data_IF_894523861744
#
_entry.id   IF_894523861744
#
_cell.length_a   1.000
_cell.length_b   1.000
_cell.length_c   1.000
_cell.angle_alpha   90.00
_cell.angle_beta   90.00
_cell.angle_gamma   90.00
#
_symmetry.space_group_name_H-M   'P 1'
#
loop_
_entity.id
_entity.type
_entity.pdbx_description
1 polymer ?
#
# COMPACT_ATOMS: atom_id res chain seq x y z
N UNK A 1 12.82 14.89 38.65
CA UNK A 1 11.45 15.21 37.02
C UNK A 1 11.60 13.83 36.35
N UNK A 2 11.24 12.51 36.63
CA UNK A 2 11.27 11.91 35.57
C UNK A 2 10.98 12.42 34.40
N UNK A 3 11.06 12.26 33.21
CA UNK A 3 11.23 12.24 31.63
C UNK A 3 10.25 11.04 31.40
N UNK A 4 9.13 11.11 31.03
CA UNK A 4 8.31 10.31 30.45
C UNK A 4 8.58 9.91 29.22
N UNK A 5 9.45 8.37 29.26
CA UNK A 5 9.90 7.79 27.64
C UNK A 5 9.43 7.28 27.34
N UNK A 6 7.70 7.66 27.13
CA UNK A 6 6.90 6.48 26.20
C UNK A 6 6.68 7.26 24.99
N UNK A 7 7.34 6.34 23.92
CA UNK A 7 7.08 7.13 22.54
C UNK A 7 5.79 7.84 22.52
N UNK A 8 5.16 8.27 21.97
CA UNK A 8 3.71 8.71 21.41
C UNK A 8 3.73 7.95 20.21
N UNK A 9 3.11 7.07 19.81
CA UNK A 9 2.92 6.18 18.69
C UNK A 9 1.74 6.68 18.20
N UNK A 10 1.76 7.78 17.38
CA UNK A 10 0.86 7.75 16.24
C UNK A 10 0.08 6.69 15.82
N UNK A 11 -1.40 6.44 15.70
CA UNK A 11 -1.50 4.99 14.41
C UNK A 11 -1.58 5.65 13.22
N UNK A 12 -1.57 4.75 12.34
CA UNK A 12 -1.21 4.58 11.01
C UNK A 12 -2.85 5.00 10.43
N UNK A 13 -3.19 5.67 9.61
CA UNK A 13 -4.80 6.06 8.90
C UNK A 13 -4.67 5.28 7.54
N UNK A 14 -5.43 4.23 6.67
CA UNK A 14 -5.37 3.74 5.65
C UNK A 14 -6.74 4.42 5.04
N UNK A 15 -6.62 5.10 4.34
CA UNK A 15 -7.69 5.37 3.00
C UNK A 15 -7.83 5.30 2.04
N UNK A 16 -6.91 4.86 1.28
CA UNK A 16 -6.08 4.45 -0.14
C UNK A 16 -4.92 2.92 -0.29
N UNK A 17 -5.40 1.91 -1.10
CA UNK A 17 -4.85 1.05 -1.65
C UNK A 17 -2.94 1.21 -1.60
N UNK A 18 -2.70 2.59 -1.86
CA UNK A 18 -1.55 3.28 -1.51
C UNK A 18 -1.07 3.06 -0.40
N UNK A 19 -1.25 3.49 0.73
CA UNK A 19 -1.27 3.75 1.84
C UNK A 19 -1.20 2.77 2.90
N UNK A 20 -1.72 0.66 2.36
CA UNK A 20 -1.35 -0.22 2.74
C UNK A 20 0.06 -0.56 1.84
N UNK A 21 0.22 -0.62 0.37
CA UNK A 21 1.54 -0.48 -0.12
C UNK A 21 3.04 0.03 0.74
N UNK A 22 2.70 1.61 0.93
CA UNK A 22 3.68 2.28 1.56
C UNK A 22 3.80 1.53 3.03
N UNK A 23 2.78 0.93 3.82
CA UNK A 23 3.18 0.20 5.05
C UNK A 23 4.14 -1.04 4.74
N UNK A 24 3.55 -1.50 4.42
CA UNK A 24 4.07 -3.31 3.54
C UNK A 24 5.50 -3.01 3.20
N UNK A 25 6.10 -1.80 1.75
CA UNK A 25 7.39 -1.69 1.61
C UNK A 25 8.22 -1.05 3.09
N UNK A 26 7.76 -0.15 3.87
CA UNK A 26 8.41 0.09 5.17
C UNK A 26 8.91 -1.32 6.20
N UNK A 27 7.95 -1.93 6.05
CA UNK A 27 8.23 -3.35 6.95
C UNK A 27 9.44 -4.07 6.25
N UNK A 28 9.00 -3.96 4.88
CA UNK A 28 10.10 -5.36 4.25
C UNK A 28 11.32 -4.65 4.19
N UNK A 29 11.78 -3.20 3.62
CA UNK A 29 12.54 -2.71 3.93
C UNK A 29 13.56 -2.61 5.49
N UNK A 30 12.52 -2.49 6.49
CA UNK A 30 13.46 -2.79 7.60
C UNK A 30 13.91 -3.94 7.55
N UNK A 31 12.77 -5.28 7.48
CA UNK A 31 13.71 -6.47 7.80
C UNK A 31 14.79 -6.83 6.84
N UNK A 32 14.51 -6.33 5.66
CA UNK A 32 16.04 -6.16 4.85
C UNK A 32 17.49 -5.30 5.34
N UNK A 33 17.14 -4.47 5.56
CA UNK A 33 18.12 -3.23 6.60
C UNK A 33 18.89 -4.32 7.93
N UNK A 34 17.83 -4.57 8.65
CA UNK A 34 18.11 -5.72 9.94
C UNK A 34 18.89 -7.09 9.39
N UNK A 35 19.12 -7.50 8.27
CA UNK A 35 19.11 -8.55 8.13
C UNK A 35 18.46 -9.91 8.44
N UNK A 36 17.29 -9.57 8.90
CA UNK A 36 15.91 -10.76 9.40
C UNK A 36 15.40 -10.87 8.17
N UNK A 37 15.12 -10.41 7.10
CA UNK A 37 14.05 -11.41 6.05
C UNK A 37 14.48 -12.89 5.92
N UNK A 38 15.63 -13.13 6.12
CA UNK A 38 14.98 -15.06 6.14
C UNK A 38 14.12 -15.22 7.50
N UNK A 39 14.49 -14.91 8.82
CA UNK A 39 14.04 -15.05 9.63
C UNK A 39 12.25 -14.59 9.06
N UNK A 40 12.26 -13.78 8.41
CA UNK A 40 10.43 -13.38 8.14
C UNK A 40 10.22 -13.79 7.56
N UNK A 41 11.10 -14.65 6.27
CA UNK A 41 10.56 -14.95 4.99
C UNK A 41 9.07 -14.99 4.38
N UNK A 42 8.38 -15.96 5.52
CA UNK A 42 7.30 -16.48 5.39
C UNK A 42 6.08 -15.31 5.23
N UNK A 43 6.34 -14.53 6.49
CA UNK A 43 5.45 -13.09 6.36
C UNK A 43 5.92 -11.85 5.48
N UNK A 44 7.05 -11.69 5.07
CA UNK A 44 7.17 -11.02 3.69
C UNK A 44 6.87 -11.52 2.89
N UNK A 45 6.18 -12.88 2.09
CA UNK A 45 5.66 -13.69 1.29
C UNK A 45 4.49 -13.44 1.36
N UNK A 46 3.75 -13.27 2.23
CA UNK A 46 2.36 -12.84 2.90
C UNK A 46 2.12 -11.42 2.10
N UNK A 47 2.66 -10.53 2.95
CA UNK A 47 2.62 -8.93 3.28
C UNK A 47 3.15 -8.66 1.44
N UNK A 48 3.85 -9.15 0.29
CA UNK A 48 4.26 -9.12 -0.77
C UNK A 48 3.10 -9.58 -1.83
N UNK A 49 2.58 -10.99 -1.11
CA UNK A 49 1.64 -11.18 -2.08
C UNK A 49 0.18 -10.21 -1.95
N UNK A 50 -0.16 -9.60 -0.92
CA UNK A 50 -1.21 -8.70 -0.25
C UNK A 50 -0.78 -7.41 -1.05
N UNK A 51 0.32 -6.92 -1.55
CA UNK A 51 0.91 -5.66 -2.03
C UNK A 51 0.72 -6.04 -3.91
N UNK A 52 0.66 -7.46 -4.03
CA UNK A 52 0.86 -7.63 -5.46
C UNK A 52 -0.80 -7.50 -5.64
N UNK A 53 -2.22 -7.89 -5.09
CA UNK A 53 -3.22 -7.96 -5.52
C UNK A 53 -3.72 -6.07 -4.93
N UNK A 54 -3.27 -5.50 -4.48
CA UNK A 54 -3.56 -4.28 -4.18
C UNK A 54 -3.09 -2.85 -5.15
N UNK A 55 -1.79 -3.88 -6.02
CA UNK A 55 -1.38 -2.95 -6.98
C UNK A 55 -2.04 -3.58 -8.18
N UNK A 56 -2.38 -4.30 -8.43
CA UNK A 56 -3.75 -4.94 -9.14
C UNK A 56 -5.19 -4.06 -9.39
N UNK A 57 -5.82 -4.40 -7.95
CA UNK A 57 -6.80 -2.89 -7.94
C UNK A 57 -6.57 -1.67 -8.16
N UNK A 58 -5.38 -0.81 -8.09
CA UNK A 58 -5.22 0.35 -8.82
C UNK A 58 -5.27 0.60 -9.91
N UNK A 59 -4.60 -0.58 -10.57
CA UNK A 59 -5.12 -0.41 -11.92
C UNK A 59 -6.36 -0.91 -12.58
N UNK A 60 -7.32 -1.28 -12.13
CA UNK A 60 -8.75 -1.89 -12.42
C UNK A 60 -8.99 -0.62 -11.85
N UNK A 61 -8.74 0.08 -10.88
CA UNK A 61 -9.59 1.64 -11.10
C UNK A 61 -8.77 2.93 -12.12
N UNK A 62 -7.86 2.93 -11.92
CA UNK A 62 -7.18 3.43 -13.72
C UNK A 62 -7.57 2.92 -14.75
N UNK A 63 -8.29 1.91 -15.35
CA UNK A 63 -8.86 1.27 -16.36
C UNK A 63 -10.53 1.96 -16.28
N UNK A 64 -11.34 1.65 -15.18
CA UNK A 64 -12.25 2.33 -14.83
C UNK A 64 -12.44 3.65 -15.55
N UNK A 65 -11.80 4.66 -14.61
CA UNK A 65 -11.82 6.15 -14.75
C UNK A 65 -11.51 6.20 -16.14
N UNK A 66 -10.70 5.47 -17.54
CA UNK A 66 -10.33 5.63 -18.74
C UNK A 66 -11.72 5.24 -19.45
N UNK A 67 -12.25 4.29 -18.74
CA UNK A 67 -13.88 3.50 -19.81
C UNK A 67 -14.48 4.98 -19.63
N UNK A 68 -14.94 5.19 -18.31
CA UNK A 68 -15.92 6.29 -18.10
C UNK A 68 -15.50 7.49 -18.86
N UNK A 69 -14.21 8.36 -18.98
CA UNK A 69 -13.78 9.04 -19.93
C UNK A 69 -14.08 9.14 -20.98
N UNK A 70 -13.73 7.80 -21.84
CA UNK A 70 -14.05 7.62 -23.24
C UNK A 70 -15.55 7.39 -23.67
N UNK A 71 -16.58 7.37 -22.39
CA UNK A 71 -18.13 7.34 -22.61
C UNK A 71 -18.75 8.32 -22.71
N UNK A 72 -18.05 9.36 -21.63
CA UNK A 72 -18.17 10.60 -22.15
C UNK A 72 -18.19 11.44 -22.99
N UNK A 73 -16.62 11.25 -23.79
CA UNK A 73 -16.02 11.97 -24.54
C UNK A 73 -17.32 11.36 -26.31
N UNK A 74 -17.82 10.10 -26.03
CA UNK A 74 -18.63 9.61 -26.95
C UNK A 74 -19.76 10.52 -26.88
N UNK A 75 -20.14 10.31 -25.86
CA UNK A 75 -21.73 10.88 -25.79
C UNK A 75 -21.70 12.70 -25.99
N UNK A 76 -20.76 13.38 -25.72
CA UNK A 76 -20.42 15.14 -26.54
C UNK A 76 -20.42 14.71 -27.87
N UNK A 77 -20.26 13.76 -28.36
CA UNK A 77 -20.14 14.01 -30.13
C UNK A 77 -21.35 13.66 -30.45
N UNK A 78 -22.48 12.85 -29.64
CA UNK A 78 -24.03 12.78 -30.39
C UNK A 78 -24.66 13.71 -29.76
#
# INVERSE_FOLDING_TARGET
MSENKNPKRRGITLNEPKDARRLIRRVVDRAFAEGQELEYSGRIAQLLGIWAKLWEIDKLSDIEARIVALEQAKDRER
#
